data_IF_741326178684
#
_entry.id   IF_741326178684
#
_cell.length_a   1.000
_cell.length_b   1.000
_cell.length_c   1.000
_cell.angle_alpha   90.00
_cell.angle_beta   90.00
_cell.angle_gamma   90.00
#
_symmetry.space_group_name_H-M   'P 1'
#
loop_
_entity.id
_entity.type
_entity.pdbx_description
1 polymer ?
#
# COMPACT_ATOMS: atom_id res chain seq x y z
N UNK A 1 12.80 0.47 8.68
CA UNK A 1 11.44 0.13 9.39
C UNK A 1 10.88 0.12 7.65
N UNK A 2 10.21 -1.03 7.77
CA UNK A 2 9.26 -1.17 6.33
C UNK A 2 7.89 -0.88 6.59
N UNK A 3 7.07 -0.39 5.20
CA UNK A 3 5.89 -0.07 5.49
C UNK A 3 5.12 -0.73 4.38
N UNK A 4 3.69 -1.09 4.90
CA UNK A 4 2.93 -1.65 3.89
C UNK A 4 2.14 -0.35 3.42
N UNK A 5 2.24 0.09 2.05
CA UNK A 5 1.03 0.94 1.41
C UNK A 5 0.10 0.78 1.18
N UNK A 6 -1.45 0.98 1.43
CA UNK A 6 -2.23 0.73 1.43
C UNK A 6 -3.69 1.69 0.82
N UNK A 7 -3.81 1.23 -0.20
CA UNK A 7 -5.16 2.56 -0.55
C UNK A 7 -6.12 1.83 -1.59
N UNK A 8 -6.89 2.42 -2.23
CA UNK A 8 -7.87 2.14 -3.36
C UNK A 8 -7.50 2.34 -4.63
N UNK A 9 -7.95 0.72 -5.44
CA UNK A 9 -7.52 0.69 -6.66
C UNK A 9 -8.50 0.52 -7.70
N UNK A 10 -9.50 -0.46 -7.31
CA UNK A 10 -11.07 -0.90 -8.37
C UNK A 10 -11.87 0.45 -8.13
N UNK A 11 -12.18 0.90 -9.06
CA UNK A 11 -12.77 1.72 -9.41
C UNK A 11 -12.31 3.32 -9.80
N UNK A 12 -11.08 3.50 -9.60
CA UNK A 12 -9.91 4.63 -9.98
C UNK A 12 -9.58 4.78 -11.06
N UNK A 13 -9.64 5.69 -11.97
CA UNK A 13 -8.69 6.12 -13.21
C UNK A 13 -7.09 5.25 -12.56
N UNK A 14 -6.88 4.42 -13.89
CA UNK A 14 -5.27 3.75 -13.86
C UNK A 14 -5.00 2.98 -12.45
N UNK A 15 -6.11 2.65 -11.68
CA UNK A 15 -6.24 1.52 -10.84
C UNK A 15 -5.65 2.37 -9.33
N UNK A 16 -5.42 3.46 -9.76
CA UNK A 16 -4.65 4.56 -8.66
C UNK A 16 -3.19 4.94 -8.33
N UNK A 17 -2.57 4.08 -9.66
CA UNK A 17 -1.29 3.94 -9.42
C UNK A 17 -0.59 4.78 -9.54
N UNK A 18 -0.83 5.80 -10.47
CA UNK A 18 -0.23 7.80 -9.83
C UNK A 18 0.13 7.65 -8.67
N UNK A 19 -1.25 7.86 -7.80
CA UNK A 19 -1.05 7.75 -6.34
C UNK A 19 0.02 6.69 -5.32
N UNK A 20 -0.55 6.00 -5.84
CA UNK A 20 0.96 4.94 -5.17
C UNK A 20 2.37 4.89 -5.36
N UNK A 21 2.22 5.48 -7.09
CA UNK A 21 3.95 5.41 -7.79
C UNK A 21 4.23 7.08 -6.29
N UNK A 22 3.58 8.00 -6.40
CA UNK A 22 3.40 8.79 -5.61
C UNK A 22 4.08 8.96 -4.73
N UNK A 23 3.61 7.97 -3.50
CA UNK A 23 3.45 7.70 -2.16
C UNK A 23 4.73 7.10 -1.81
N UNK A 24 4.53 5.89 -3.01
CA UNK A 24 5.60 5.28 -2.87
C UNK A 24 7.03 5.72 -2.89
N UNK A 25 7.49 7.10 -3.44
CA UNK A 25 8.85 7.64 -3.78
C UNK A 25 8.64 8.70 -2.81
N UNK A 26 7.27 9.34 -2.04
CA UNK A 26 7.92 9.82 -1.14
C UNK A 26 8.09 9.55 0.71
N UNK A 27 7.72 8.53 0.48
CA UNK A 27 8.18 7.75 1.71
C UNK A 27 9.34 6.93 1.64
N UNK A 28 9.74 6.40 0.56
CA UNK A 28 11.34 6.09 0.12
C UNK A 28 12.41 7.11 0.27
N UNK A 29 11.79 8.32 -0.16
CA UNK A 29 12.82 9.62 -0.13
C UNK A 29 13.19 9.61 1.45
N UNK A 30 12.26 9.41 2.64
CA UNK A 30 12.08 9.68 4.09
C UNK A 30 12.97 8.49 4.65
N UNK A 31 13.41 7.87 3.85
CA UNK A 31 14.11 5.90 4.18
C UNK A 31 13.27 5.12 4.84
N UNK A 32 11.98 4.79 4.52
CA UNK A 32 11.19 3.42 4.60
C UNK A 32 11.88 3.26 3.53
N UNK A 33 11.91 1.74 3.75
CA UNK A 33 11.23 0.65 3.02
C UNK A 33 9.88 0.53 2.51
N UNK A 34 9.45 0.37 1.26
CA UNK A 34 8.12 0.77 0.98
C UNK A 34 7.56 -0.73 0.27
N UNK A 35 6.83 -1.54 0.89
CA UNK A 35 6.23 -2.67 -0.04
C UNK A 35 4.89 -1.93 -0.53
N UNK A 36 4.71 -2.09 -1.85
CA UNK A 36 3.02 -0.77 -2.70
C UNK A 36 2.79 -2.57 -3.29
N UNK A 37 1.61 -2.38 -3.24
CA UNK A 37 0.91 -3.97 -3.86
C UNK A 37 1.03 -3.78 -5.52
N UNK A 38 1.11 -3.18 -6.22
CA UNK A 38 1.07 -2.66 -7.55
C UNK A 38 2.35 -2.70 -8.11
N UNK A 39 3.05 -2.86 -7.60
CA UNK A 39 4.40 -3.12 -7.88
C UNK A 39 4.48 -4.71 -8.16
N UNK A 40 4.22 -5.58 -7.29
CA UNK A 40 3.85 -6.95 -7.38
C UNK A 40 3.01 -7.52 -8.11
N UNK A 41 2.38 -6.62 -8.96
CA UNK A 41 1.55 -7.50 -10.27
C UNK A 41 3.13 -8.26 -11.39
N UNK A 42 2.92 -8.54 -12.09
CA UNK A 42 3.34 -9.05 -13.25
C UNK A 42 3.59 -7.51 -14.46
N UNK A 43 4.52 -7.40 -15.03
CA UNK A 43 4.43 -6.39 -15.78
C UNK A 43 3.75 -5.98 -16.93
N UNK A 44 3.03 -6.81 -17.72
CA UNK A 44 1.60 -6.90 -18.14
C UNK A 44 1.03 -6.53 -17.57
N UNK A 45 -0.04 -6.63 -16.11
CA UNK A 45 -1.08 -6.44 -15.68
C UNK A 45 -0.80 -4.99 -14.86
N UNK A 46 0.46 -4.70 -14.95
CA UNK A 46 0.72 -3.29 -14.56
C UNK A 46 0.37 -2.11 -15.90
N UNK A 47 1.05 -2.84 -16.99
CA UNK A 47 0.65 -1.70 -17.98
C UNK A 47 -0.96 -1.84 -18.26
N UNK A 48 -1.39 -2.63 -18.39
CA UNK A 48 -3.18 -2.81 -18.47
C UNK A 48 -3.61 -1.79 -17.29
N UNK A 49 -3.24 -2.07 -16.22
CA UNK A 49 -3.68 -0.92 -15.06
C UNK A 49 -3.40 0.30 -15.31
N UNK A 50 -2.36 0.68 -15.67
CA UNK A 50 -2.00 1.88 -16.11
C UNK A 50 -2.63 2.69 -16.88
N UNK A 51 -2.94 1.61 -18.21
CA UNK A 51 -4.09 2.19 -19.59
C UNK A 51 -5.20 2.24 -19.34
N UNK A 52 -6.02 1.74 -18.41
CA UNK A 52 -7.71 1.99 -17.62
C UNK A 52 -7.29 3.34 -17.15
N UNK A 53 -9.31 3.34 -17.84
CA UNK A 53 -9.61 5.01 -17.97
C UNK A 53 -10.46 4.86 -16.59
N UNK A 54 -10.94 3.56 -16.19
CA UNK A 54 -12.36 3.21 -15.33
C UNK A 54 -11.23 2.34 -13.62
N UNK A 55 -10.81 1.77 -14.12
CA UNK A 55 -10.57 1.06 -12.61
C UNK A 55 -11.50 -0.49 -12.84
N UNK A 56 -12.13 -0.70 -13.92
CA UNK A 56 -13.03 -1.86 -13.76
C UNK A 56 -11.99 -3.18 -13.43
N UNK A 57 -12.55 -3.96 -12.72
CA UNK A 57 -11.45 -5.18 -12.33
C UNK A 57 -11.82 -6.42 -13.60
N UNK A 58 -12.87 -6.22 -14.32
CA UNK A 58 -13.05 -6.58 -15.50
C UNK A 58 -11.89 -6.74 -16.39
N UNK A 59 -11.07 -5.61 -16.36
CA UNK A 59 -9.95 -5.19 -17.64
C UNK A 59 -9.14 -6.01 -17.34
N UNK A 60 -8.82 -6.70 -15.91
CA UNK A 60 -7.20 -6.85 -15.79
C UNK A 60 -7.80 -8.56 -15.73
N UNK A 61 -7.01 -9.33 -16.62
CA UNK A 61 -6.96 -10.86 -16.70
C UNK A 61 -6.90 -11.54 -15.86
N UNK A 62 -8.06 -12.83 -14.89
CA UNK A 62 -7.61 -13.06 -14.05
C UNK A 62 -6.27 -14.35 -13.74
N UNK A 63 -5.75 -13.41 -13.20
CA UNK A 63 -4.12 -14.62 -12.71
C UNK A 63 -4.35 -15.16 -12.01
N UNK A 64 -5.15 -14.79 -10.63
CA UNK A 64 -5.57 -15.44 -9.43
C UNK A 64 -7.20 -15.25 -9.03
N UNK A 65 -7.66 -15.70 -8.27
CA UNK A 65 -8.47 -15.58 -7.65
C UNK A 65 -8.96 -14.03 -6.48
N UNK A 66 -10.37 -13.85 -6.38
CA UNK A 66 -10.07 -12.76 -5.00
C UNK A 66 -9.28 -13.33 -3.80
N UNK A 67 -9.74 -14.41 -3.31
CA UNK A 67 -9.46 -14.76 -2.36
C UNK A 67 -7.57 -15.10 -2.22
N UNK A 68 -7.39 -15.17 -3.02
CA UNK A 68 -5.50 -15.39 -3.10
C UNK A 68 -4.69 -14.15 -3.40
N UNK A 69 -5.95 -13.05 -4.11
CA UNK A 69 -4.79 -11.95 -3.75
C UNK A 69 -5.26 -11.36 -2.35
N UNK A 70 -6.53 -11.59 -1.87
CA UNK A 70 -6.78 -10.63 -0.19
C UNK A 70 -5.36 -11.40 0.65
N UNK A 71 -5.00 -12.71 0.36
CA UNK A 71 -4.49 -13.08 0.93
C UNK A 71 -2.24 -13.09 1.25
N UNK A 72 -2.22 -12.82 -0.11
CA UNK A 72 -1.52 -12.34 -0.73
C UNK A 72 -1.03 -10.47 0.20
N UNK A 73 -2.25 -9.84 -0.04
CA UNK A 73 -1.83 -8.43 0.32
C UNK A 73 -1.65 -8.67 1.74
N UNK A 74 -2.44 -9.39 3.04
CA UNK A 74 -2.15 -9.45 4.11
C UNK A 74 -1.14 -10.30 4.38
N UNK A 75 -0.45 -11.08 3.48
CA UNK A 75 1.09 -11.81 4.48
C UNK A 75 1.96 -10.39 3.95
N UNK A 76 1.24 -10.03 2.92
CA UNK A 76 2.64 -8.39 2.90
C UNK A 76 2.40 -7.60 3.51
N UNK A 77 1.41 -7.64 4.51
CA UNK A 77 1.03 -6.79 6.03
C UNK A 77 2.13 -7.40 7.31
N UNK A 78 2.12 -8.97 7.51
CA UNK A 78 2.75 -9.09 8.13
C UNK A 78 4.61 -9.12 8.16
N UNK A 79 4.68 -8.78 6.64
CA UNK A 79 6.30 -8.67 6.57
C UNK A 79 6.46 -7.09 6.64
N UNK A 80 6.03 -5.81 7.18
CA UNK A 80 6.12 -5.01 7.38
C UNK A 80 5.66 -4.29 8.64
N UNK A 81 6.60 -2.94 9.36
CA UNK A 81 6.07 -2.70 10.42
C UNK A 81 5.25 -2.24 10.68
N UNK A 82 4.67 -1.42 9.92
CA UNK A 82 3.59 -0.55 9.92
C UNK A 82 2.95 -0.53 8.46
N UNK A 83 1.48 0.34 8.52
CA UNK A 83 1.20 0.28 7.34
C UNK A 83 0.70 1.95 7.28
N UNK A 84 0.94 2.22 6.27
CA UNK A 84 0.72 3.64 5.28
C UNK A 84 -0.69 3.63 4.92
N UNK A 85 -1.42 4.48 5.26
CA UNK A 85 -2.81 5.05 5.11
C UNK A 85 -2.74 5.90 3.92
N UNK A 86 -3.10 5.56 2.14
CA UNK A 86 -3.38 6.47 1.52
C UNK A 86 -4.62 7.41 1.63
N UNK A 87 -4.68 8.44 0.92
CA UNK A 87 -5.93 9.04 0.41
C UNK A 87 -7.40 7.82 0.22
N UNK A 88 -8.30 8.09 0.83
CA UNK A 88 -9.51 7.49 0.32
C UNK A 88 -9.75 5.88 0.59
N UNK A 89 -8.84 5.34 1.50
CA UNK A 89 -8.35 3.96 2.04
C UNK A 89 -9.70 3.54 2.41
N UNK A 90 -10.41 4.28 3.25
CA UNK A 90 -11.97 3.48 3.65
C UNK A 90 -12.80 3.24 2.69
N UNK A 91 -12.69 3.70 1.53
CA UNK A 91 -13.61 3.03 0.10
C UNK A 91 -13.03 1.62 -0.56
N UNK A 92 -12.09 1.31 0.48
CA UNK A 92 -11.75 -0.20 -0.22
C UNK A 92 -11.78 -1.23 0.81
N UNK A 93 -12.41 -2.28 0.76
CA UNK A 93 -12.57 -3.59 1.46
C UNK A 93 -11.22 -4.50 1.40
N UNK A 94 -10.72 -3.65 0.86
CA UNK A 94 -9.08 -5.25 0.97
C UNK A 94 -8.43 -4.17 2.20
N UNK A 95 -8.19 -2.94 1.77
CA UNK A 95 -8.03 -2.10 3.29
C UNK A 95 -8.54 -2.14 4.12
N UNK A 96 -9.55 -2.52 4.63
CA UNK A 96 -10.21 -2.83 5.86
C UNK A 96 -9.77 -4.29 6.50
N UNK A 97 -9.36 -5.30 5.45
CA UNK A 97 -9.00 -6.31 6.04
C UNK A 97 -7.79 -6.40 5.95
N UNK A 98 -6.63 -5.64 5.86
CA UNK A 98 -5.75 -5.05 6.10
C UNK A 98 -4.98 -4.14 7.24
N UNK A 99 -6.21 -3.80 7.48
CA UNK A 99 -6.34 -2.68 9.32
C UNK A 99 -6.59 -3.74 10.22
N UNK A 100 -7.50 -4.46 9.85
CA UNK A 100 -8.12 -5.66 10.87
C UNK A 100 -7.32 -6.65 11.39
N UNK A 101 -6.20 -7.13 10.21
CA UNK A 101 -4.95 -7.51 10.84
C UNK A 101 -3.87 -7.33 11.29
N UNK A 102 -3.66 -6.02 10.58
CA UNK A 102 -2.53 -5.20 11.28
C UNK A 102 -2.83 -5.07 13.08
N UNK A 103 -3.91 -4.69 13.25
CA UNK A 103 -4.83 -4.34 14.89
C UNK A 103 -4.67 -5.28 15.85
N UNK A 104 -4.91 -6.78 14.79
CA UNK A 104 -4.81 -7.96 15.64
C UNK A 104 -3.39 -8.53 16.35
N UNK A 105 -2.44 -7.99 15.46
CA UNK A 105 -1.15 -8.17 15.32
C UNK A 105 -0.03 -6.81 15.88
N UNK A 106 -1.20 -5.60 16.49
CA UNK A 106 -0.23 -4.56 17.01
C UNK A 106 0.70 -4.32 16.09
N UNK A 107 0.59 -4.21 14.84
CA UNK A 107 1.41 -3.55 14.01
C UNK A 107 0.19 -2.19 13.59
N UNK A 108 1.56 -1.69 14.05
CA UNK A 108 0.67 0.46 14.15
C UNK A 108 0.29 0.98 12.15
N UNK A 109 -0.71 1.34 12.46
CA UNK A 109 -1.20 1.76 11.16
C UNK A 109 -1.36 3.55 11.60
N UNK A 110 -1.09 3.87 10.03
CA UNK A 110 -1.12 5.52 10.53
C UNK A 110 -1.39 6.11 8.89
N UNK A 111 -1.80 7.50 8.57
CA UNK A 111 -1.80 8.09 7.31
C UNK A 111 -0.45 7.92 6.87
N UNK A 112 -0.65 7.91 6.07
CA UNK A 112 1.14 7.77 4.80
C UNK A 112 1.92 9.27 5.27
N UNK A 113 0.83 10.50 5.54
CA UNK A 113 1.25 11.54 5.08
C UNK A 113 1.97 11.91 6.94
N UNK A 114 1.23 11.31 7.62
CA UNK A 114 1.95 11.18 9.34
C UNK A 114 3.18 10.43 9.13
N UNK A 115 3.40 9.37 8.31
CA UNK A 115 4.79 8.69 8.18
C UNK A 115 5.61 9.66 7.72
N UNK A 116 5.45 9.92 6.50
CA UNK A 116 6.13 11.35 5.82
C UNK A 116 6.77 12.26 6.85
N UNK A 117 6.21 12.76 7.36
CA UNK A 117 6.37 13.92 8.56
C UNK A 117 6.98 13.17 9.81
N UNK A 118 6.99 12.16 10.30
CA UNK A 118 8.53 11.30 11.08
C UNK A 118 9.87 11.10 10.77
N UNK A 119 9.67 10.44 9.42
CA UNK A 119 10.75 10.01 8.56
C UNK A 119 10.74 8.38 9.38
N UNK A 120 11.86 7.71 8.70
CA UNK A 120 11.99 6.81 9.06
C UNK A 120 13.54 6.43 10.50
N UNK A 121 12.83 6.13 11.13
CA UNK A 121 13.49 5.98 12.63
C UNK A 121 15.32 5.95 12.21
N UNK A 122 15.85 6.79 13.09
CA UNK A 122 17.37 6.53 13.37
C UNK A 122 17.80 5.30 13.38
N UNK A 123 19.13 4.59 13.27
CA UNK A 123 19.80 3.79 13.83
C UNK A 123 19.53 3.78 15.59
N UNK A 124 18.91 4.02 16.34
CA UNK A 124 18.75 4.44 17.88
C UNK A 124 17.34 3.75 18.06
N UNK A 125 16.59 3.73 16.46
CA UNK A 125 15.09 3.65 16.61
C UNK A 125 13.99 4.63 16.89
N UNK A 126 15.22 5.97 16.58
CA UNK A 126 14.31 7.21 17.40
C UNK A 126 13.20 7.85 16.06
N UNK A 127 12.97 8.41 15.73
CA UNK A 127 11.62 8.51 14.53
C UNK A 127 12.32 10.55 14.91
N UNK A 128 12.70 10.62 13.32
CA UNK A 128 13.49 11.53 12.65
C UNK A 128 11.97 13.06 12.93
N UNK A 129 11.30 12.88 13.10
CA UNK A 129 10.24 13.86 12.83
C UNK A 129 9.77 13.82 14.11
N UNK A 130 10.29 13.58 15.31
CA UNK A 130 9.73 13.22 16.83
C UNK A 130 10.78 14.07 17.60
N UNK A 131 12.19 14.52 17.13
CA UNK A 131 13.49 15.03 17.62
C UNK A 131 13.16 16.50 18.15
#
# INVERSE_FOLDING_TARGET
MRLYLAGPMTGFPQFNFPAFDQWTARLRAVEYDVLSPHEADPPEVQAIARASTTGDPAEIPPSEGPLVTALRNVDGVFHCDGIALMDDWYKSAGVLHEIASAHRFRIPVAPAVMWEALGAPTANGLFKGAE
#
